data_IF_560528014863
#
_entry.id   IF_560528014863
#
_cell.length_a   1.000
_cell.length_b   1.000
_cell.length_c   1.000
_cell.angle_alpha   90.00
_cell.angle_beta   90.00
_cell.angle_gamma   90.00
#
_symmetry.space_group_name_H-M   'P 1'
#
loop_
_entity.id
_entity.type
_entity.pdbx_description
1 polymer ?
#
# COMPACT_ATOMS: atom_id res chain seq x y z
N UNK A 1 13.94 -2.87 12.66
CA UNK A 1 13.07 -3.07 12.84
C UNK A 1 11.05 -2.63 12.47
N UNK A 2 10.50 -3.25 12.30
CA UNK A 2 9.44 -1.95 12.21
C UNK A 2 8.28 -2.56 12.56
N UNK A 3 7.43 -1.61 13.97
CA UNK A 3 6.60 -1.97 14.32
C UNK A 3 5.13 -1.31 13.98
N UNK A 4 4.03 -2.05 13.28
CA UNK A 4 3.26 -1.98 12.62
C UNK A 4 2.04 -1.21 14.27
N UNK A 5 1.40 -0.34 13.85
CA UNK A 5 0.56 0.42 14.92
C UNK A 5 -0.67 0.60 14.15
N UNK A 6 -2.19 -0.07 14.99
CA UNK A 6 -3.29 0.74 14.12
C UNK A 6 -3.44 1.78 15.10
N UNK A 7 -4.03 2.87 14.38
CA UNK A 7 -4.31 4.49 14.16
C UNK A 7 -5.35 4.23 15.45
N UNK A 8 -6.45 3.66 15.13
CA UNK A 8 -7.29 3.82 16.30
C UNK A 8 -7.56 3.17 17.61
N UNK A 9 -5.90 2.52 17.54
CA UNK A 9 -5.70 1.89 19.42
C UNK A 9 -4.89 3.29 19.81
N UNK A 10 -4.80 4.14 19.27
CA UNK A 10 -4.13 5.54 19.49
C UNK A 10 -4.21 6.32 20.50
N UNK A 11 -4.24 7.23 21.54
CA UNK A 11 -5.04 7.71 22.16
C UNK A 11 -5.15 9.33 21.32
N UNK A 12 -5.98 9.40 21.24
CA UNK A 12 -6.25 11.01 21.10
C UNK A 12 -5.63 11.91 22.10
N UNK A 13 -4.75 12.78 20.96
CA UNK A 13 -3.73 13.91 21.65
C UNK A 13 -2.15 13.28 21.79
N UNK A 14 -2.18 12.16 21.40
CA UNK A 14 -0.90 11.30 21.36
C UNK A 14 -0.15 12.34 20.78
N UNK A 15 1.55 12.47 20.73
CA UNK A 15 2.63 12.89 19.64
C UNK A 15 2.99 12.07 19.56
N UNK A 16 3.23 11.17 18.20
CA UNK A 16 4.24 10.49 17.71
C UNK A 16 5.88 11.38 17.35
N UNK A 17 7.02 10.24 17.20
CA UNK A 17 7.95 11.05 17.41
C UNK A 17 8.78 10.58 16.44
N UNK A 18 9.55 11.01 15.40
CA UNK A 18 10.62 10.83 14.15
C UNK A 18 11.15 11.53 13.86
N UNK A 19 12.11 10.88 12.98
CA UNK A 19 13.54 12.41 12.52
C UNK A 19 12.48 12.13 10.90
N UNK A 20 12.13 11.29 10.15
CA UNK A 20 11.11 11.51 9.18
C UNK A 20 9.50 11.20 9.56
N UNK A 21 8.58 12.05 8.92
CA UNK A 21 7.07 10.94 8.13
C UNK A 21 6.95 11.37 7.18
N UNK A 22 7.20 10.04 6.71
CA UNK A 22 6.34 9.45 5.13
C UNK A 22 4.92 9.03 5.53
N UNK A 23 3.97 10.01 4.40
CA UNK A 23 2.60 9.32 4.42
C UNK A 23 1.98 9.12 3.15
N UNK A 24 1.51 8.03 3.37
CA UNK A 24 1.08 6.97 2.25
C UNK A 24 2.38 5.59 2.17
N UNK A 25 1.66 4.66 2.79
CA UNK A 25 2.62 3.35 2.24
C UNK A 25 2.10 2.30 0.92
N UNK A 26 2.12 2.98 -0.08
CA UNK A 26 2.27 2.34 -1.67
C UNK A 26 3.99 2.59 -1.75
N UNK A 27 3.76 1.62 -2.98
CA UNK A 27 4.98 1.53 -3.75
C UNK A 27 6.43 2.05 -3.30
N UNK A 28 5.88 3.54 -3.39
CA UNK A 28 6.69 4.95 -3.66
C UNK A 28 7.07 5.27 -2.34
N UNK A 29 5.99 5.33 -1.35
CA UNK A 29 6.20 5.20 0.38
C UNK A 29 7.12 4.50 1.09
N UNK A 30 6.93 3.06 0.80
CA UNK A 30 7.74 2.07 1.45
C UNK A 30 9.06 1.63 0.72
N UNK A 31 9.24 2.36 -0.17
CA UNK A 31 11.07 2.50 -1.15
C UNK A 31 11.36 3.76 -0.15
N UNK A 32 10.67 4.59 0.17
CA UNK A 32 11.50 6.34 0.76
C UNK A 32 11.54 5.47 1.83
N UNK A 33 10.88 5.35 2.99
CA UNK A 33 10.80 4.98 4.46
C UNK A 33 12.27 3.56 4.43
N UNK A 34 12.26 2.42 3.34
CA UNK A 34 13.55 1.66 3.70
C UNK A 34 15.00 2.40 3.81
N UNK A 35 14.90 3.16 2.41
CA UNK A 35 16.15 3.82 2.41
C UNK A 35 17.01 4.77 3.40
N UNK A 36 15.91 5.15 3.76
CA UNK A 36 15.96 6.19 4.92
C UNK A 36 16.09 5.42 6.83
N UNK A 37 15.51 4.36 6.57
CA UNK A 37 15.25 3.27 7.67
C UNK A 37 16.99 2.67 7.88
N UNK A 38 17.43 2.76 6.36
CA UNK A 38 18.75 1.71 6.58
C UNK A 38 19.78 2.66 6.82
N UNK A 39 19.82 3.79 6.90
CA UNK A 39 20.55 4.91 7.21
C UNK A 39 20.38 5.30 8.19
N UNK A 40 19.88 4.45 9.41
CA UNK A 40 19.43 4.97 10.88
C UNK A 40 18.62 6.18 11.33
N UNK A 41 17.81 6.45 10.48
CA UNK A 41 16.91 7.30 11.30
C UNK A 41 15.51 6.33 11.32
N UNK A 42 14.89 7.40 12.56
CA UNK A 42 13.51 6.48 13.19
C UNK A 42 12.30 7.43 12.08
N UNK A 43 12.34 6.29 10.85
CA UNK A 43 10.58 7.15 9.64
C UNK A 43 9.43 6.10 10.69
N UNK A 44 8.58 7.29 10.65
CA UNK A 44 7.37 6.84 10.76
C UNK A 44 6.10 7.08 9.15
N UNK A 45 6.24 5.96 9.25
CA UNK A 45 4.80 5.63 7.42
C UNK A 45 3.42 5.44 8.34
N UNK A 46 2.81 6.51 7.71
CA UNK A 46 1.71 6.50 8.03
C UNK A 46 1.05 6.11 6.51
N UNK A 47 -0.51 5.33 7.03
CA UNK A 47 -0.78 5.32 5.86
C UNK A 47 -2.48 5.13 6.19
N UNK A 48 -3.77 6.17 5.24
CA UNK A 48 -5.12 5.80 5.51
C UNK A 48 -5.98 4.46 5.16
N UNK A 49 -5.24 4.02 4.48
CA UNK A 49 -5.76 2.28 4.15
C UNK A 49 -6.08 1.30 5.81
N UNK A 50 -6.87 0.83 5.98
CA UNK A 50 -6.89 -0.09 6.97
C UNK A 50 -6.29 -1.42 6.60
N UNK A 51 -5.86 -2.50 7.49
CA UNK A 51 -5.56 -3.93 7.09
C UNK A 51 -6.12 -4.51 5.87
N UNK A 52 -7.49 -4.72 5.85
CA UNK A 52 -8.17 -4.68 4.63
C UNK A 52 -8.18 -4.17 3.67
N UNK A 53 -8.09 -4.94 1.88
CA UNK A 53 -7.95 -4.19 1.13
C UNK A 53 -9.71 -3.55 0.60
N UNK A 54 -9.37 -2.19 0.48
CA UNK A 54 -10.49 -1.45 0.22
C UNK A 54 -10.82 -1.32 -1.15
N UNK A 55 -12.13 -1.37 -1.54
CA UNK A 55 -11.81 -1.21 -3.55
C UNK A 55 -11.87 0.25 -3.51
N UNK A 56 -12.64 0.90 -2.73
CA UNK A 56 -12.49 2.61 -3.10
C UNK A 56 -11.11 3.13 -2.99
N UNK A 57 -10.34 2.45 -1.90
CA UNK A 57 -8.87 2.93 -1.77
C UNK A 57 -7.80 2.64 -3.18
N UNK A 58 -8.12 1.29 -3.68
CA UNK A 58 -7.37 0.63 -4.45
C UNK A 58 -8.27 1.40 -5.69
N UNK A 59 -8.69 1.78 -6.01
CA UNK A 59 -9.58 2.80 -7.34
C UNK A 59 -8.28 3.98 -7.73
N UNK A 60 -8.02 4.24 -6.22
CA UNK A 60 -7.47 5.45 -6.57
C UNK A 60 -5.77 5.14 -7.20
N UNK A 61 -5.55 3.75 -7.64
CA UNK A 61 -4.47 3.27 -7.79
C UNK A 61 -4.46 3.03 -9.67
N UNK A 62 -6.17 3.21 -9.77
CA UNK A 62 -6.36 3.32 -10.92
C UNK A 62 -5.75 3.96 -11.98
N UNK A 63 -4.78 3.36 -13.31
CA UNK A 63 -4.05 4.24 -13.92
C UNK A 63 -4.71 3.87 -15.53
N UNK A 64 -4.83 4.71 -16.51
CA UNK A 64 -5.36 4.80 -17.90
C UNK A 64 -4.06 3.80 -18.42
N UNK A 65 -3.59 2.81 -18.96
CA UNK A 65 -2.78 2.99 -19.75
C UNK A 65 -2.88 2.74 -20.86
N UNK A 66 -2.26 4.30 -21.52
CA UNK A 66 -2.11 4.22 -22.27
C UNK A 66 -1.30 3.81 -23.34
N UNK A 67 -0.07 2.82 -23.16
CA UNK A 67 0.71 2.49 -23.32
C UNK A 67 0.99 0.74 -24.47
N UNK A 68 1.58 0.36 -24.35
CA UNK A 68 1.76 -0.63 -24.91
C UNK A 68 0.85 -2.38 -24.40
N UNK A 69 0.09 -3.20 -25.20
CA UNK A 69 -1.18 -4.02 -24.60
C UNK A 69 0.35 -5.08 -23.44
N UNK A 70 0.07 -4.90 -22.06
CA UNK A 70 0.32 -5.62 -21.15
C UNK A 70 -0.05 -6.99 -21.61
N UNK A 71 1.09 -7.86 -21.91
CA UNK A 71 1.02 -9.29 -22.44
C UNK A 71 0.54 -9.66 -21.35
N UNK A 72 -0.89 -9.96 -21.09
CA UNK A 72 -1.94 -11.33 -20.45
C UNK A 72 -1.38 -12.25 -20.74
N UNK A 73 -0.62 -13.07 -20.35
CA UNK A 73 -0.27 -14.49 -20.13
C UNK A 73 -1.72 -15.17 -19.90
N UNK A 74 -2.07 -16.17 -20.69
CA UNK A 74 -3.16 -16.40 -20.44
C UNK A 74 -3.86 -17.74 -19.85
N UNK A 75 -3.39 -17.34 -17.95
CA UNK A 75 -3.43 -18.14 -17.46
C UNK A 75 -4.74 -18.25 -16.05
N UNK A 76 -5.17 -17.24 -16.33
CA UNK A 76 -6.23 -16.96 -14.86
C UNK A 76 -7.72 -16.94 -15.85
N UNK A 77 -8.13 -17.16 -16.84
CA UNK A 77 -9.48 -16.73 -17.70
C UNK A 77 -10.01 -18.46 -17.59
N UNK A 78 -9.77 -19.33 -16.97
CA UNK A 78 -9.80 -20.76 -17.49
C UNK A 78 -11.32 -21.06 -16.53
N UNK A 79 -11.05 -20.43 -15.10
CA UNK A 79 -11.98 -20.62 -13.85
C UNK A 79 -13.35 -19.96 -13.92
N UNK A 80 -14.34 -19.57 -14.90
CA UNK A 80 -15.26 -18.94 -14.99
C UNK A 80 -16.44 -19.61 -16.00
N UNK A 81 -16.09 -20.35 -17.23
CA UNK A 81 -17.03 -20.91 -18.15
C UNK A 81 -17.40 -22.68 -18.46
N UNK A 82 -17.37 -23.29 -17.39
CA UNK A 82 -17.80 -24.61 -16.85
C UNK A 82 -19.61 -24.41 -16.60
N UNK A 83 -19.76 -23.87 -16.26
CA UNK A 83 -21.83 -23.34 -15.86
C UNK A 83 -22.27 -23.08 -17.38
N UNK A 84 -23.17 -23.83 -18.10
CA UNK A 84 -24.04 -23.80 -19.42
C UNK A 84 -23.51 -23.31 -20.63
N UNK A 85 -22.84 -24.43 -21.04
CA UNK A 85 -23.38 -25.42 -22.05
C UNK A 85 -22.66 -26.18 -22.73
#
# INVERSE_FOLDING_TARGET
>A
MAIPLDAFQIRSGSVLRSDICVVGAGAVGIAIAREFAEISHQVLLLESSDFQPDALTQSLHDVENIGHPLRMDTGYSDFHNYETQ
#
